data_IF_350827599978
#
_entry.id   IF_350827599978
#
_cell.length_a   1.000
_cell.length_b   1.000
_cell.length_c   1.000
_cell.angle_alpha   90.00
_cell.angle_beta   90.00
_cell.angle_gamma   90.00
#
_symmetry.space_group_name_H-M   'P 1'
#
loop_
_entity.id
_entity.type
_entity.pdbx_description
1 polymer ?
#
# COMPACT_ATOMS: atom_id res chain seq x y z
N UNK A 1 -8.38 0.41 24.10
CA UNK A 1 -8.91 1.73 23.48
C UNK A 1 -8.73 1.26 21.48
N UNK A 2 -9.29 1.68 20.77
CA UNK A 2 -8.78 1.92 19.27
C UNK A 2 -7.89 2.71 18.79
N UNK A 3 -7.04 2.48 18.23
CA UNK A 3 -5.59 3.75 17.81
C UNK A 3 -6.88 4.11 15.83
N UNK A 4 -7.30 5.10 15.55
CA UNK A 4 -7.31 6.02 14.58
C UNK A 4 -6.12 5.69 13.96
N UNK A 5 -6.28 5.97 12.54
CA UNK A 5 -5.00 6.18 11.51
C UNK A 5 -5.65 7.28 10.63
N UNK A 6 -5.07 8.05 9.98
CA UNK A 6 -5.24 8.87 8.73
C UNK A 6 -4.98 7.69 7.55
N UNK A 7 -5.39 7.91 6.65
CA UNK A 7 -5.73 6.98 5.33
C UNK A 7 -4.48 7.93 4.03
N UNK A 8 -3.04 7.80 3.51
CA UNK A 8 -3.08 8.67 2.48
C UNK A 8 -4.02 8.80 1.39
N UNK A 9 -3.69 10.00 0.36
CA UNK A 9 -4.53 10.49 -0.03
C UNK A 9 -4.89 10.02 -0.91
N UNK A 10 -4.17 9.27 -1.42
CA UNK A 10 -4.28 7.76 -2.71
C UNK A 10 -5.17 6.91 -2.38
N UNK A 11 -4.98 6.25 -1.34
CA UNK A 11 -6.00 5.34 -0.42
C UNK A 11 -7.19 5.98 -0.36
N UNK A 12 -7.46 7.40 0.18
CA UNK A 12 -8.90 8.36 0.17
C UNK A 12 -9.60 8.34 -0.86
N UNK A 13 -8.94 8.60 -2.16
CA UNK A 13 -9.36 8.73 -3.37
C UNK A 13 -10.40 7.59 -3.69
N UNK A 14 -9.32 6.06 -3.44
CA UNK A 14 -9.83 4.85 -3.49
C UNK A 14 -11.23 4.59 -3.06
N UNK A 15 -11.82 4.83 -1.50
CA UNK A 15 -12.39 4.32 -1.13
C UNK A 15 -13.73 5.28 -1.33
N UNK A 16 -13.19 6.54 -1.67
CA UNK A 16 -14.35 7.80 -2.42
C UNK A 16 -14.84 7.64 -3.02
N UNK A 17 -14.04 6.75 -4.42
CA UNK A 17 -14.39 6.51 -5.44
C UNK A 17 -15.93 5.03 -5.41
N UNK A 18 -15.27 4.33 -4.35
CA UNK A 18 -16.39 3.19 -3.80
C UNK A 18 -17.57 3.84 -3.77
N UNK A 19 -17.46 4.49 -2.78
CA UNK A 19 -18.53 4.99 -2.08
C UNK A 19 -19.22 6.19 -3.21
N UNK A 20 -18.60 6.72 -3.90
CA UNK A 20 -19.47 7.14 -5.10
C UNK A 20 -20.07 6.31 -6.02
N UNK A 21 -19.42 4.98 -6.46
CA UNK A 21 -19.57 4.00 -7.12
C UNK A 21 -21.41 3.38 -6.63
N UNK A 22 -21.11 2.91 -5.28
CA UNK A 22 -22.37 2.69 -4.55
C UNK A 22 -23.56 3.93 -4.42
N UNK A 23 -23.11 4.41 -4.23
CA UNK A 23 -24.28 5.48 -4.45
C UNK A 23 -24.64 6.04 -5.99
N UNK A 24 -23.96 5.61 -6.89
CA UNK A 24 -24.79 5.50 -8.73
C UNK A 24 -25.18 4.55 -8.58
N UNK A 25 -24.86 3.47 -8.01
CA UNK A 25 -25.28 2.15 -8.48
C UNK A 25 -26.04 1.50 -7.18
N UNK A 26 -27.33 1.78 -6.47
CA UNK A 26 -27.94 1.23 -5.14
C UNK A 26 -28.10 -0.33 -5.45
N UNK A 27 -27.76 -0.77 -3.99
CA UNK A 27 -27.92 -2.57 -4.22
C UNK A 27 -26.70 -2.64 -4.58
N UNK A 28 -26.04 -2.39 -5.68
CA UNK A 28 -24.81 -3.06 -5.91
C UNK A 28 -23.25 -2.46 -4.86
N UNK A 29 -22.61 -3.92 -4.65
CA UNK A 29 -21.40 -3.73 -4.07
C UNK A 29 -20.39 -3.38 -4.51
N UNK A 30 -19.36 -2.49 -4.07
CA UNK A 30 -17.71 -2.11 -4.72
C UNK A 30 -16.99 -2.64 -3.79
N UNK A 31 -16.31 -3.19 -3.51
CA UNK A 31 -15.19 -3.47 -2.95
C UNK A 31 -13.87 -4.07 -3.81
N UNK A 32 -12.80 -2.90 -2.64
CA UNK A 32 -11.63 -3.15 -3.75
C UNK A 32 -11.10 -4.88 -3.46
N UNK A 33 -10.19 -5.02 -4.20
CA UNK A 33 -9.79 -6.50 -4.21
C UNK A 33 -9.12 -7.08 -3.14
N UNK A 34 -9.01 -8.20 -2.33
CA UNK A 34 -8.24 -8.44 -1.35
C UNK A 34 -6.89 -8.52 -1.21
N UNK A 35 -6.41 -8.12 -2.88
CA UNK A 35 -4.77 -8.04 -2.69
C UNK A 35 -4.67 -6.33 -2.80
N UNK A 36 -5.07 -5.69 -3.46
CA UNK A 36 -4.97 -4.52 -3.22
C UNK A 36 -4.86 -3.91 -1.78
N UNK A 37 -6.13 -4.20 -1.27
CA UNK A 37 -6.56 -3.89 0.65
C UNK A 37 -5.39 -4.66 1.24
N UNK A 38 -4.80 -5.69 1.10
CA UNK A 38 -3.59 -6.19 1.64
C UNK A 38 -2.58 -5.37 1.63
N UNK A 39 -1.77 -5.23 0.32
CA UNK A 39 -0.73 -3.98 0.21
C UNK A 39 -0.88 -2.65 0.76
N UNK A 40 -2.19 -1.99 0.85
CA UNK A 40 -3.20 -0.82 1.93
C UNK A 40 -2.65 -0.52 3.17
N UNK A 41 -3.04 -2.01 3.63
CA UNK A 41 -2.61 -2.57 5.11
C UNK A 41 -1.35 -2.76 5.38
N UNK A 42 -0.44 -3.11 4.66
CA UNK A 42 0.95 -3.15 4.51
C UNK A 42 1.90 -1.68 4.92
N UNK A 43 1.30 -1.05 4.09
CA UNK A 43 1.98 0.18 4.43
C UNK A 43 1.34 1.12 4.82
N UNK A 44 0.08 1.13 5.02
CA UNK A 44 -0.68 1.70 6.47
C UNK A 44 -0.26 1.46 7.66
N UNK A 45 0.21 -0.04 8.04
CA UNK A 45 0.49 -0.37 9.24
C UNK A 45 2.28 -0.04 9.86
N UNK A 46 2.98 -0.08 8.10
CA UNK A 46 4.36 0.42 8.41
C UNK A 46 4.69 1.76 8.94
N UNK A 47 3.64 2.57 8.33
CA UNK A 47 3.95 4.26 8.55
C UNK A 47 3.41 3.97 9.80
N UNK A 48 2.56 3.92 10.37
CA UNK A 48 1.66 4.38 11.96
C UNK A 48 2.76 3.58 12.74
N UNK A 49 2.88 2.78 12.47
CA UNK A 49 4.05 1.67 13.86
C UNK A 49 5.29 2.19 13.82
N UNK A 50 5.95 2.39 12.62
CA UNK A 50 7.52 2.47 12.27
C UNK A 50 8.33 1.07 11.77
N UNK A 51 7.25 0.40 11.17
CA UNK A 51 7.96 -1.23 11.10
C UNK A 51 8.59 -0.97 9.74
N UNK A 52 9.58 -2.24 9.31
CA UNK A 52 10.06 -2.48 8.07
C UNK A 52 9.45 -3.31 7.39
N UNK A 53 8.91 -3.29 5.70
CA UNK A 53 8.18 -3.83 5.17
C UNK A 53 8.83 -4.75 4.70
N UNK A 54 9.13 -6.37 4.58
CA UNK A 54 9.62 -7.45 3.32
C UNK A 54 9.81 -6.90 2.68
N UNK A 55 10.11 -7.81 1.19
CA UNK A 55 10.29 -7.62 0.20
C UNK A 55 8.48 -8.32 -0.07
N UNK A 56 8.00 -7.63 -1.15
CA UNK A 56 6.83 -8.18 -1.90
C UNK A 56 6.30 -9.87 -2.18
N UNK A 57 5.98 -9.75 -1.63
CA UNK A 57 5.35 -12.10 -1.71
C UNK A 57 6.42 -12.70 -0.49
N UNK A 58 7.09 -11.95 0.33
CA UNK A 58 7.78 -12.54 1.42
C UNK A 58 7.26 -13.73 2.17
N UNK A 59 6.76 -14.92 2.39
CA UNK A 59 6.61 -15.57 2.69
C UNK A 59 6.07 -15.97 4.53
N UNK A 60 5.11 -15.51 5.36
CA UNK A 60 4.43 -15.80 6.09
C UNK A 60 4.69 -14.39 7.00
N UNK A 61 5.07 -13.29 7.03
CA UNK A 61 5.46 -12.43 7.70
C UNK A 61 5.28 -10.92 6.35
N UNK A 62 5.21 -10.14 7.02
CA UNK A 62 4.93 -9.42 6.23
C UNK A 62 5.89 -7.49 6.47
N UNK A 63 5.96 -7.79 7.74
CA UNK A 63 6.66 -6.63 8.14
C UNK A 63 7.58 -7.09 9.04
N UNK A 64 8.74 -6.15 9.84
CA UNK A 64 9.72 -6.76 11.16
C UNK A 64 10.16 -5.43 11.81
N UNK A 65 10.22 -5.35 13.22
CA UNK A 65 10.82 -4.36 13.82
C UNK A 65 11.84 -4.86 14.98
N UNK A 66 12.32 -4.19 15.95
CA UNK A 66 13.40 -5.25 16.86
C UNK A 66 13.04 -6.70 17.68
N UNK A 67 11.23 -6.30 17.86
CA UNK A 67 10.81 -7.01 18.63
C UNK A 67 10.86 -8.19 17.51
N UNK A 68 10.88 -8.37 16.59
CA UNK A 68 10.79 -9.63 15.22
C UNK A 68 9.65 -9.59 14.49
N UNK A 69 9.42 -10.69 13.50
CA UNK A 69 8.33 -10.31 12.66
C UNK A 69 6.75 -9.85 12.94
N UNK A 70 6.31 -9.41 12.06
CA UNK A 70 4.92 -8.90 12.19
C UNK A 70 4.21 -9.41 10.79
N UNK A 71 2.63 -9.96 11.38
CA UNK A 71 1.98 -10.35 10.21
C UNK A 71 1.00 -9.14 10.36
N UNK A 72 0.40 -8.56 9.27
CA UNK A 72 -0.55 -7.39 8.84
C UNK A 72 -1.28 -7.83 8.24
N UNK A 73 -2.75 -7.42 8.92
CA UNK A 73 -4.48 -8.11 8.11
C UNK A 73 -4.94 -6.79 8.32
N UNK A 74 -5.54 -6.35 6.84
CA UNK A 74 -6.91 -5.34 6.26
C UNK A 74 -7.71 -5.93 6.07
N UNK A 75 -8.98 -5.23 6.60
CA UNK A 75 -10.53 -5.33 6.12
C UNK A 75 -10.96 -4.26 5.95
N UNK A 76 -12.10 -4.04 4.77
CA UNK A 76 -12.37 -3.14 4.64
C UNK A 76 -13.62 -2.67 5.47
N UNK A 77 -14.72 -1.79 5.47
CA UNK A 77 -15.54 -1.07 6.22
C UNK A 77 -16.66 -2.11 6.51
N UNK A 78 -16.80 -2.88 5.54
CA UNK A 78 -18.24 -4.02 6.25
C UNK A 78 -17.57 -4.97 6.80
N UNK A 79 -16.15 -5.59 6.67
CA UNK A 79 -15.48 -6.42 7.50
C UNK A 79 -15.61 -6.37 8.76
N UNK A 80 -15.66 -7.71 9.00
CA UNK A 80 -15.56 -8.25 10.10
C UNK A 80 -15.07 -9.35 11.31
N UNK A 81 -14.05 -10.15 10.06
CA UNK A 81 -13.59 -10.59 10.62
C UNK A 81 -12.19 -10.40 10.09
N UNK A 82 -10.71 -11.31 9.68
CA UNK A 82 -9.59 -11.69 9.18
C UNK A 82 -9.24 -12.93 9.18
N UNK A 83 -8.71 -13.57 8.17
CA UNK A 83 -8.19 -14.87 8.09
C UNK A 83 -7.00 -15.11 8.61
N UNK A 84 -6.59 -15.96 8.57
CA UNK A 84 -5.47 -16.66 9.47
C UNK A 84 -4.93 -17.79 8.80
N UNK A 85 -3.48 -18.07 8.16
CA UNK A 85 -2.94 -19.54 7.66
C UNK A 85 -2.28 -20.00 9.13
N UNK A 86 -1.62 -19.42 9.58
CA UNK A 86 -0.96 -19.69 10.92
C UNK A 86 -0.78 -18.80 12.23
N UNK A 87 0.06 -19.58 12.91
CA UNK A 87 -0.06 -18.83 14.25
C UNK A 87 1.55 -17.71 13.82
N UNK A 88 1.68 -16.52 14.29
CA UNK A 88 2.26 -15.76 14.50
C UNK A 88 3.17 -14.75 15.57
N UNK A 89 4.40 -14.07 15.95
CA UNK A 89 4.50 -13.21 17.03
C UNK A 89 4.07 -12.35 17.22
N UNK A 90 3.44 -11.37 16.08
CA UNK A 90 2.86 -10.35 16.36
C UNK A 90 2.02 -10.77 15.30
N UNK A 91 0.99 -9.58 15.50
CA UNK A 91 -0.24 -9.71 14.51
C UNK A 91 -1.07 -8.15 14.74
N UNK A 92 -0.91 -7.27 13.71
CA UNK A 92 -1.44 -6.36 13.58
C UNK A 92 -2.68 -6.27 12.76
N UNK A 93 -4.49 -5.93 13.19
CA UNK A 93 -5.10 -5.90 12.16
C UNK A 93 -6.09 -4.70 12.50
N UNK A 94 -5.60 -3.87 11.07
CA UNK A 94 -6.51 -2.38 10.48
C UNK A 94 -7.75 -3.18 9.79
N UNK A 95 -8.74 -2.00 10.19
CA UNK A 95 -10.28 -2.23 9.75
C UNK A 95 -10.54 -0.25 9.07
N UNK A 96 -10.83 -0.64 8.03
CA UNK A 96 -10.87 0.64 7.09
C UNK A 96 -12.45 1.14 7.97
N UNK A 97 -12.54 2.34 8.19
CA UNK A 97 -13.80 2.86 9.06
C UNK A 97 -14.45 3.84 7.79
N UNK A 98 -13.60 4.90 7.53
CA UNK A 98 -13.96 5.78 6.64
C UNK A 98 -13.16 6.03 5.19
N UNK A 99 -13.33 7.14 4.24
CA UNK A 99 -12.54 6.88 2.80
C UNK A 99 -10.62 7.45 3.72
N UNK A 100 -10.87 8.08 4.62
CA UNK A 100 -9.94 9.07 5.42
C UNK A 100 -9.39 8.12 6.55
N UNK A 101 -9.86 7.05 7.26
CA UNK A 101 -9.33 6.90 8.59
C UNK A 101 -9.66 5.44 8.66
N UNK A 102 -8.61 4.20 9.17
CA UNK A 102 -8.81 2.86 9.34
C UNK A 102 -8.73 3.33 11.28
N UNK A 103 -8.85 2.00 11.33
CA UNK A 103 -8.78 1.57 13.14
C UNK A 103 -7.76 0.47 12.78
N UNK A 104 -6.89 0.60 13.93
CA UNK A 104 -6.00 -0.52 14.30
C UNK A 104 -7.00 -1.40 15.58
N UNK A 105 -7.43 -2.25 15.07
CA UNK A 105 -8.79 -3.15 15.87
C UNK A 105 -7.51 -4.20 16.95
N UNK A 106 -6.37 -4.88 16.45
CA UNK A 106 -5.66 -5.31 17.54
C UNK A 106 -4.47 -4.96 16.77
N UNK A 107 -3.46 -4.89 17.85
CA UNK A 107 -1.82 -4.66 17.90
C UNK A 107 -1.67 -5.82 19.28
N UNK A 108 -0.64 -6.93 18.79
CA UNK A 108 -0.43 -7.49 20.08
C UNK A 108 -0.08 -9.10 19.38
N UNK A 109 0.28 -9.76 20.63
CA UNK A 109 0.34 -11.67 20.27
C UNK A 109 -0.07 -12.04 19.22
N UNK A 110 0.41 -12.76 18.35
CA UNK A 110 -0.54 -13.82 17.36
C UNK A 110 -1.25 -15.33 17.65
N UNK A 111 -0.17 -15.81 18.92
CA UNK A 111 -0.82 -16.68 19.70
C UNK A 111 -2.68 -16.66 20.44
N UNK A 112 -2.85 -15.83 21.20
CA UNK A 112 -4.49 -15.99 21.63
C UNK A 112 -5.44 -15.20 20.19
N UNK A 113 -4.52 -14.71 19.59
CA UNK A 113 -5.53 -14.50 18.39
C UNK A 113 -5.73 -15.67 17.50
N UNK A 114 -4.81 -16.41 17.36
CA UNK A 114 -4.99 -17.82 16.39
C UNK A 114 -5.61 -18.94 17.33
N UNK A 115 -5.62 -18.82 18.82
CA UNK A 115 -6.53 -19.53 19.91
C UNK A 115 -8.05 -19.13 19.59
N UNK A 116 -8.11 -18.01 19.59
CA UNK A 116 -9.81 -17.63 19.90
C UNK A 116 -10.58 -17.53 17.76
N UNK A 117 -9.41 -18.18 17.25
CA UNK A 117 -10.46 -18.33 15.74
C UNK A 117 -11.04 -19.27 15.37
N UNK A 118 -11.76 -19.51 14.87
CA UNK A 118 -12.57 -20.84 14.54
C UNK A 118 -11.96 -21.69 13.63
N UNK A 119 -12.89 -22.91 13.48
CA UNK A 119 -12.11 -23.93 13.41
C UNK A 119 -11.30 -23.82 11.89
N UNK A 120 -10.54 -25.00 11.44
CA UNK A 120 -9.89 -24.45 10.28
C UNK A 120 -10.83 -24.88 8.70
N UNK A 121 -10.67 -23.92 8.16
CA UNK A 121 -11.47 -24.23 6.84
C UNK A 121 -11.05 -25.09 6.42
N UNK A 122 -11.99 -25.68 5.17
CA UNK A 122 -11.38 -26.43 4.19
C UNK A 122 -9.91 -25.92 2.85
N UNK A 123 -9.70 -24.80 2.98
CA UNK A 123 -9.00 -23.87 2.32
C UNK A 123 -7.40 -23.90 3.25
N UNK A 124 -7.30 -24.13 4.62
CA UNK A 124 -6.29 -24.48 5.35
C UNK A 124 -6.49 -22.75 6.33
N UNK A 125 -7.61 -21.87 6.03
CA UNK A 125 -7.60 -20.54 7.28
C UNK A 125 -8.87 -20.96 8.01
N UNK A 126 -8.15 -20.24 9.12
CA UNK A 126 -9.07 -20.04 10.25
C UNK A 126 -9.32 -18.82 10.70
N UNK A 127 -10.63 -18.31 10.55
CA UNK A 127 -11.29 -17.06 10.94
C UNK A 127 -11.74 -16.13 12.13
N UNK A 128 -10.79 -14.85 12.34
CA UNK A 128 -11.44 -14.60 13.77
C UNK A 128 -11.95 -13.36 13.78
N UNK A 129 -12.90 -13.39 14.36
CA UNK A 129 -13.53 -12.18 14.29
C UNK A 129 -13.38 -11.03 14.87
N UNK A 130 -13.45 -9.19 14.91
CA UNK A 130 -13.06 -8.63 15.02
C UNK A 130 -13.22 -7.88 16.36
N UNK A 131 -14.57 -8.13 16.91
CA UNK A 131 -15.31 -8.32 18.10
C UNK A 131 -14.24 -8.84 19.24
N UNK A 132 -13.43 -10.62 18.96
CA UNK A 132 -12.80 -10.82 19.83
C UNK A 132 -11.41 -10.29 19.53
N UNK A 133 -10.88 -9.83 18.41
CA UNK A 133 -9.57 -9.05 18.65
C UNK A 133 -10.22 -7.83 19.78
N UNK A 134 -11.05 -7.22 19.30
CA UNK A 134 -11.29 -6.24 20.18
C UNK A 134 -11.38 -6.48 22.23
N UNK A 135 -11.44 -7.60 22.26
CA UNK A 135 -11.99 -7.98 23.50
C UNK A 135 -10.19 -8.40 23.92
N UNK A 136 -9.62 -9.19 23.33
CA UNK A 136 -8.04 -9.75 23.47
C UNK A 136 -7.39 -8.80 23.47
N UNK A 137 -7.18 -7.30 22.65
CA UNK A 137 -6.44 -5.94 22.66
C UNK A 137 -7.27 -4.98 24.40
N UNK A 138 -8.10 -5.39 24.54
CA UNK A 138 -8.79 -4.96 25.80
C UNK A 138 -8.30 -5.39 27.02
N UNK A 139 -8.17 -6.80 26.87
CA UNK A 139 -7.36 -7.36 28.55
C UNK A 139 -5.87 -7.19 27.94
N UNK A 140 -4.93 -7.31 26.83
CA UNK A 140 -3.76 -7.06 26.60
C UNK A 140 -3.12 -6.24 27.48
N UNK A 141 -4.39 -4.49 27.57
CA UNK A 141 -3.73 -3.50 28.27
C UNK A 141 -3.87 -3.22 29.58
N UNK A 142 -4.42 -4.49 30.46
CA UNK A 142 -4.53 -4.44 31.65
C UNK A 142 -3.21 -5.39 31.95
N UNK A 143 -2.17 -6.02 31.23
CA UNK A 143 -0.82 -6.76 31.96
C UNK A 143 -0.04 -5.86 31.33
N UNK A 144 -0.02 -5.01 30.83
CA UNK A 144 1.39 -3.88 30.38
C UNK A 144 1.77 -2.96 31.20
N UNK A 145 3.13 -3.57 32.14
CA UNK A 145 3.95 -2.20 33.30
C UNK A 145 3.65 -0.94 32.55
N UNK A 146 3.24 0.42 32.88
CA UNK A 146 3.35 1.37 32.45
C UNK A 146 4.66 2.22 32.45
N UNK A 147 5.65 1.67 31.61
CA UNK A 147 7.19 2.16 31.24
C UNK A 147 6.98 2.89 29.56
N UNK A 148 6.03 3.26 29.49
CA UNK A 148 6.59 4.46 27.95
C UNK A 148 4.86 5.80 27.87
N UNK A 149 5.21 6.50 28.80
CA UNK A 149 4.74 7.49 28.91
C UNK A 149 5.69 9.11 28.50
N UNK A 150 6.35 8.85 28.42
CA UNK A 150 7.54 9.84 28.55
C UNK A 150 8.61 10.40 26.82
N UNK A 151 7.56 9.98 25.75
CA UNK A 151 8.06 10.49 24.16
C UNK A 151 6.67 11.09 23.47
N UNK A 152 5.81 10.87 23.83
CA UNK A 152 4.11 11.56 23.30
C UNK A 152 4.08 13.35 22.98
N UNK A 153 5.17 14.04 23.75
CA UNK A 153 4.70 15.37 23.73
C UNK A 153 5.78 16.59 23.19
N UNK A 154 6.66 15.45 21.86
CA UNK A 154 7.77 16.21 21.34
C UNK A 154 7.47 15.83 19.62
N UNK A 155 6.43 15.54 18.90
CA UNK A 155 6.51 15.61 17.32
C UNK A 155 4.62 15.43 16.82
N UNK A 156 4.64 16.48 17.21
CA UNK A 156 3.18 17.42 16.92
C UNK A 156 3.65 18.55 16.43
N UNK A 157 4.27 19.13 15.39
CA UNK A 157 4.22 20.31 14.54
C UNK A 157 5.24 20.30 13.67
N UNK A 158 5.15 19.23 12.22
CA UNK A 158 5.62 19.31 11.46
C UNK A 158 4.61 20.31 10.02
N UNK A 159 4.97 21.52 9.87
CA UNK A 159 4.47 22.34 9.21
C UNK A 159 4.49 21.82 7.98
N UNK A 160 3.18 22.44 6.88
CA UNK A 160 3.42 22.06 5.39
C UNK A 160 4.84 22.39 4.72
N UNK A 161 5.42 23.48 5.64
CA UNK A 161 6.79 23.98 4.86
C UNK A 161 7.43 23.22 4.88
N UNK A 162 8.37 22.26 6.01
CA UNK A 162 8.93 21.34 6.32
C UNK A 162 8.72 20.14 5.50
N UNK A 163 7.76 19.80 4.86
CA UNK A 163 7.67 18.94 3.86
C UNK A 163 7.63 19.08 2.69
N UNK A 164 7.06 20.35 2.17
CA UNK A 164 7.36 21.07 1.24
C UNK A 164 8.78 21.23 0.51
N UNK A 165 9.76 21.61 1.67
CA UNK A 165 11.62 21.43 1.60
C UNK A 165 11.84 20.59 1.70
N UNK A 166 11.74 19.64 2.45
CA UNK A 166 11.78 17.96 2.35
C UNK A 166 11.87 17.28 0.60
N UNK A 167 10.66 17.47 0.04
CA UNK A 167 10.57 17.35 -1.21
C UNK A 167 11.10 18.22 -2.23
N UNK A 168 11.57 19.18 -1.85
CA UNK A 168 12.57 20.26 -2.37
C UNK A 168 14.26 19.59 -2.89
N UNK A 169 14.59 19.35 -1.51
CA UNK A 169 15.45 18.74 -1.36
C UNK A 169 15.87 17.58 -2.42
N UNK A 170 14.81 16.96 -1.69
CA UNK A 170 14.96 15.23 -2.41
C UNK A 170 14.85 15.41 -4.30
N UNK A 171 14.33 16.49 -5.13
CA UNK A 171 14.26 16.65 -6.17
C UNK A 171 15.51 17.59 -6.59
N UNK A 172 16.17 17.60 -5.95
CA UNK A 172 17.80 18.50 -6.26
C UNK A 172 18.87 17.16 -6.09
N UNK A 173 18.39 16.73 -5.08
CA UNK A 173 19.46 15.40 -5.55
C UNK A 173 19.20 14.66 -6.65
N UNK A 174 17.79 14.29 -6.92
CA UNK A 174 17.71 12.95 -8.02
C UNK A 174 18.08 13.93 -8.74
N UNK A 175 17.86 15.38 -9.69
CA UNK A 175 17.95 15.99 -10.47
C UNK A 175 20.24 16.21 -10.77
N UNK A 176 20.61 15.99 -9.30
CA UNK A 176 22.23 16.26 -9.29
C UNK A 176 22.97 14.79 -9.81
N UNK A 177 21.96 13.28 -9.45
CA UNK A 177 21.83 12.40 -9.46
C UNK A 177 21.78 11.95 -10.91
N UNK A 178 20.82 12.72 -11.27
CA UNK A 178 20.50 12.26 -12.84
C UNK A 178 21.93 12.75 -13.96
N UNK A 179 22.27 14.04 -13.43
CA UNK A 179 23.09 15.20 -14.15
C UNK A 179 24.66 14.30 -13.90
N UNK A 180 25.06 13.64 -12.96
CA UNK A 180 26.04 12.98 -12.16
C UNK A 180 26.53 11.90 -13.30
N UNK A 181 24.67 10.73 -13.89
CA UNK A 181 24.64 9.95 -14.38
C UNK A 181 24.76 10.05 -15.60
N UNK A 182 23.89 11.68 -16.28
CA UNK A 182 24.52 12.32 -17.70
C UNK A 182 26.23 12.55 -17.95
N UNK A 183 27.04 12.79 -17.17
CA UNK A 183 28.22 13.62 -17.29
C UNK A 183 29.38 12.03 -17.98
N UNK A 184 28.54 11.00 -17.81
CA UNK A 184 29.66 9.85 -18.58
C UNK A 184 29.50 9.75 -20.35
N UNK A 185 28.58 10.77 -20.73
CA UNK A 185 28.08 10.19 -21.84
C UNK A 185 28.28 11.77 -23.16
N UNK A 186 29.36 11.90 -23.34
CA UNK A 186 29.80 13.16 -23.89
C UNK A 186 28.63 13.12 -25.49
N UNK A 187 27.77 14.62 -25.38
CA UNK A 187 27.05 14.60 -26.06
C UNK A 187 26.60 16.01 -25.92
N UNK A 188 26.91 17.22 -26.79
CA UNK A 188 26.97 18.45 -26.33
C UNK A 188 25.31 19.04 -26.81
N UNK A 189 24.91 19.99 -25.84
CA UNK A 189 23.37 20.30 -25.74
C UNK A 189 22.79 20.89 -27.15
N UNK A 190 23.67 21.01 -28.16
CA UNK A 190 23.28 20.76 -29.66
C UNK A 190 23.07 19.58 -30.39
N UNK A 191 23.58 18.24 -29.51
CA UNK A 191 23.35 17.33 -30.45
C UNK A 191 21.92 16.69 -29.47
N UNK A 192 21.91 17.18 -28.16
CA UNK A 192 20.59 16.77 -27.38
C UNK A 192 19.52 17.10 -28.13
N UNK A 193 19.63 18.67 -28.44
CA UNK A 193 18.39 19.36 -29.04
C UNK A 193 17.96 19.03 -30.39
N UNK A 194 18.78 18.42 -31.71
CA UNK A 194 18.70 18.18 -32.76
C UNK A 194 18.00 16.72 -32.32
N UNK A 195 17.93 15.68 -31.64
CA UNK A 195 17.71 14.20 -31.05
C UNK A 195 16.47 14.29 -30.56
N UNK A 196 16.06 15.44 -30.30
CA UNK A 196 15.00 15.99 -29.60
C UNK A 196 13.84 16.53 -30.75
N UNK A 197 14.31 17.11 -31.95
CA UNK A 197 13.63 17.70 -32.79
C UNK A 197 13.01 16.67 -33.76
N UNK A 198 13.88 15.53 -33.58
CA UNK A 198 13.87 13.74 -35.10
C UNK A 198 12.89 13.80 -34.10
N UNK A 199 12.53 13.46 -32.66
CA UNK A 199 11.77 12.24 -31.75
C UNK A 199 9.82 13.11 -31.97
N UNK A 200 10.25 14.57 -31.91
CA UNK A 200 8.95 15.24 -32.15
C UNK A 200 7.97 15.98 -33.40
N UNK A 201 8.84 15.65 -34.19
CA UNK A 201 8.20 15.80 -35.31
C UNK A 201 6.58 14.46 -35.48
N UNK A 202 5.64 14.46 -35.24
CA UNK A 202 4.67 13.93 -35.32
C UNK A 202 3.99 13.08 -36.68
N UNK A 203 3.96 13.66 -37.93
CA UNK A 203 3.61 13.57 -39.15
C UNK A 203 4.45 12.34 -39.47
N UNK A 204 5.42 11.87 -39.36
CA UNK A 204 6.42 11.23 -40.24
C UNK A 204 6.66 9.48 -39.38
N UNK A 205 5.94 9.47 -37.73
CA UNK A 205 5.99 8.40 -37.08
C UNK A 205 4.50 7.48 -37.29
N UNK A 206 3.58 7.99 -37.82
CA UNK A 206 2.41 7.31 -38.54
C UNK A 206 2.18 6.67 -39.75
N UNK A 207 3.01 7.28 -40.53
CA UNK A 207 3.33 6.56 -42.19
C UNK A 207 4.08 5.42 -42.00
N UNK A 208 4.84 5.29 -41.87
CA UNK A 208 6.33 3.99 -41.56
C UNK A 208 5.19 3.26 -40.54
N UNK A 209 4.34 3.27 -39.33
CA UNK A 209 3.36 2.04 -38.78
C UNK A 209 1.84 1.83 -39.49
N UNK A 210 1.62 2.35 -41.08
CA UNK A 210 1.01 1.48 -41.59
C UNK A 210 1.44 0.77 -43.08
N UNK A 211 2.95 0.22 -42.81
CA UNK A 211 3.42 0.23 -44.07
C UNK A 211 4.11 -1.25 -44.54
N UNK A 212 3.98 -2.37 -43.34
CA UNK A 212 4.67 -3.37 -43.19
C UNK A 212 3.37 -4.47 -43.01
N UNK A 213 2.95 -5.30 -43.78
CA UNK A 213 2.54 -5.92 -43.64
C UNK A 213 2.59 -7.12 -44.68
N UNK A 214 3.35 -8.83 -44.18
CA UNK A 214 4.30 -9.28 -44.57
C UNK A 214 2.82 -9.98 -46.21
N UNK A 215 2.93 -10.06 -47.33
CA UNK A 215 2.24 -10.01 -48.53
C UNK A 215 1.11 -11.20 -48.78
N UNK A 216 0.08 -10.83 -48.73
CA UNK A 216 -0.78 -12.03 -49.66
C UNK A 216 -0.91 -11.69 -51.20
N UNK A 217 -0.53 -12.75 -51.61
CA UNK A 217 0.28 -12.87 -53.52
C UNK A 217 -1.42 -13.62 -53.41
N UNK A 218 -1.98 -12.36 -54.24
CA UNK A 218 -3.02 -12.53 -55.59
C UNK A 218 -2.42 -12.43 -56.76
N UNK A 219 -2.01 -12.78 -57.84
CA UNK A 219 -3.21 -13.57 -58.45
C UNK A 219 -2.23 -14.19 -59.88
N UNK A 220 -3.83 -15.25 -60.68
CA UNK A 220 -4.26 -15.02 -61.66
C UNK A 220 -5.35 -16.27 -61.90
N UNK A 221 -6.46 -15.50 -62.17
CA UNK A 221 -7.12 -16.48 -63.17
C UNK A 221 -6.62 -16.94 -64.69
N UNK A 222 -7.30 -17.29 -65.23
CA UNK A 222 -8.52 -17.74 -66.40
C UNK A 222 -8.67 -19.48 -66.60
#
# INVERSE_FOLDING_TARGET
>A
MSVRISLPPAVARIYEAVAELEQRYPGRKFTPDGHLVGSIGEVVAAEALGLKLHPASYPGHDAYDADGDVQIKMTGQRGSSVSLYATCNRLVVLKIVSPHEAEIVYDGPGEPAWAAAGAMGKNGQRSVGLSKLRALAARACVDRPSTMSGIAQSLATATEAEMQASAAVVRALAADAVDEALSGSGATAEQKAERRGTLTDEPAVICQARGQGPGVRLRKAR
#
